data_IF_404797764885
#
_entry.id   IF_404797764885
#
_cell.length_a   1.000
_cell.length_b   1.000
_cell.length_c   1.000
_cell.angle_alpha   90.00
_cell.angle_beta   90.00
_cell.angle_gamma   90.00
#
_symmetry.space_group_name_H-M   'P 1'
#
loop_
_entity.id
_entity.type
_entity.pdbx_description
1 polymer ?
#
# COMPACT_ATOMS: atom_id res chain seq x y z
N UNK A 1 33.17 1.74 27.60
CA UNK A 1 32.07 0.49 27.04
C UNK A 1 31.22 1.31 26.25
N UNK A 2 30.88 1.71 25.38
CA UNK A 2 29.41 2.45 25.30
C UNK A 2 28.55 1.71 24.82
N UNK A 3 27.67 1.53 25.66
CA UNK A 3 25.90 0.54 24.77
C UNK A 3 25.87 2.06 23.72
N UNK A 4 25.74 1.06 22.76
CA UNK A 4 24.27 1.83 21.50
C UNK A 4 23.28 1.74 22.25
N UNK A 5 22.54 2.56 22.59
CA UNK A 5 21.06 2.37 22.54
C UNK A 5 20.70 2.29 21.09
N UNK A 6 20.72 1.00 20.39
CA UNK A 6 19.55 1.20 19.75
C UNK A 6 17.99 1.57 20.11
N UNK A 7 17.86 2.40 19.87
CA UNK A 7 16.51 3.02 19.94
C UNK A 7 15.76 2.55 19.34
N UNK A 8 14.75 1.93 19.51
CA UNK A 8 13.98 0.88 18.71
C UNK A 8 13.15 2.02 18.30
N UNK A 9 13.02 2.58 16.89
CA UNK A 9 12.54 3.40 16.01
C UNK A 9 10.81 2.55 16.38
N UNK A 10 10.29 2.99 16.69
CA UNK A 10 8.22 2.09 16.68
C UNK A 10 8.33 2.39 15.24
N UNK A 11 7.74 1.23 14.29
CA UNK A 11 7.65 1.16 13.33
C UNK A 11 6.24 1.36 12.85
N UNK A 12 5.62 1.70 12.40
CA UNK A 12 4.35 2.44 11.88
C UNK A 12 3.79 1.58 11.46
N UNK A 13 2.57 1.17 12.54
CA UNK A 13 1.78 -0.06 12.00
C UNK A 13 0.84 -0.01 10.19
N UNK A 14 1.11 -0.95 10.03
CA UNK A 14 -0.04 -1.17 8.28
C UNK A 14 -1.44 -1.24 9.15
N UNK A 15 -2.56 -0.51 8.82
CA UNK A 15 -4.47 -0.57 9.12
C UNK A 15 -4.42 -1.49 7.95
N UNK A 16 -5.50 -2.33 8.78
CA UNK A 16 -5.83 -3.90 7.94
C UNK A 16 -4.92 -5.32 7.93
N UNK A 17 -4.26 -4.39 8.01
CA UNK A 17 -2.76 -5.95 8.41
C UNK A 17 -2.12 -6.10 9.54
N UNK A 18 -2.88 -6.49 10.58
CA UNK A 18 -2.42 -7.28 11.98
C UNK A 18 -1.21 -7.31 11.21
N UNK A 19 -0.38 -7.06 12.34
CA UNK A 19 1.15 -7.62 12.80
C UNK A 19 2.08 -7.00 11.75
N UNK A 20 1.28 -6.26 10.75
CA UNK A 20 2.47 -5.52 9.70
C UNK A 20 2.48 -4.32 9.95
N UNK A 21 4.33 -4.45 9.50
CA UNK A 21 4.78 -2.52 10.06
C UNK A 21 5.60 -1.93 8.78
N UNK A 22 5.10 -0.39 8.36
CA UNK A 22 6.39 0.05 7.42
C UNK A 22 7.82 -0.26 7.87
N UNK A 23 8.62 -0.41 6.92
CA UNK A 23 10.13 -0.58 7.56
C UNK A 23 10.86 -2.16 7.53
N UNK A 24 9.64 -3.07 7.86
CA UNK A 24 9.96 -4.49 7.93
C UNK A 24 10.80 -4.80 6.88
N UNK A 25 11.66 -5.69 7.10
CA UNK A 25 12.52 -5.97 5.76
C UNK A 25 11.52 -7.19 5.10
N UNK A 26 12.28 -7.75 3.75
CA UNK A 26 11.52 -9.01 3.19
C UNK A 26 11.01 -10.10 4.07
N UNK A 27 12.67 -10.46 4.70
CA UNK A 27 12.33 -12.12 5.67
C UNK A 27 11.46 -12.05 6.83
N UNK A 28 11.66 -10.39 7.20
CA UNK A 28 10.39 -10.34 8.71
C UNK A 28 9.02 -10.75 8.03
N UNK A 29 8.54 -9.72 6.70
CA UNK A 29 7.51 -9.99 6.49
C UNK A 29 7.12 -11.20 6.02
N UNK A 30 7.86 -12.03 5.62
CA UNK A 30 7.35 -13.36 4.98
C UNK A 30 7.12 -14.61 6.11
N UNK A 31 7.94 -14.01 7.17
CA UNK A 31 8.01 -14.72 8.79
C UNK A 31 6.52 -14.56 8.79
N UNK A 32 5.87 -13.69 8.62
CA UNK A 32 4.53 -12.90 9.53
C UNK A 32 3.59 -12.90 8.31
N UNK A 33 3.53 -12.68 7.21
CA UNK A 33 2.33 -12.89 6.82
C UNK A 33 2.33 -14.17 5.46
N UNK A 34 3.61 -14.90 5.62
CA UNK A 34 4.15 -16.02 4.24
C UNK A 34 4.50 -15.80 3.09
N UNK A 35 4.89 -16.35 1.95
CA UNK A 35 5.28 -16.63 1.09
C UNK A 35 4.41 -15.65 0.03
N UNK A 36 5.16 -14.91 -0.84
CA UNK A 36 4.47 -14.41 -1.98
C UNK A 36 3.72 -15.24 -3.64
N UNK A 37 3.14 -15.12 -3.57
CA UNK A 37 2.59 -15.56 -4.75
C UNK A 37 3.73 -15.29 -6.16
N UNK A 38 4.19 -14.21 -6.40
CA UNK A 38 5.05 -13.79 -6.83
C UNK A 38 6.21 -12.46 -6.59
N UNK A 39 7.39 -12.74 -6.35
CA UNK A 39 8.45 -11.61 -6.18
C UNK A 39 8.98 -11.09 -7.73
N UNK A 40 8.73 -9.76 -8.26
CA UNK A 40 8.99 -9.22 -9.16
C UNK A 40 10.09 -7.70 -8.33
N UNK A 41 11.48 -8.08 -9.51
CA UNK A 41 12.06 -6.39 -9.24
C UNK A 41 11.67 -5.53 -9.92
N UNK A 42 11.84 -4.29 -9.56
CA UNK A 42 11.27 -3.05 -10.63
C UNK A 42 12.47 -2.96 -12.14
N UNK A 43 12.15 -3.02 -12.89
CA UNK A 43 12.76 -2.57 -14.02
C UNK A 43 12.11 -0.88 -14.60
N UNK A 44 13.16 0.11 -14.82
CA UNK A 44 12.78 1.11 -15.04
C UNK A 44 13.66 1.26 -16.74
N UNK A 45 13.12 2.17 -17.58
CA UNK A 45 13.59 2.17 -18.89
C UNK A 45 14.08 3.47 -18.77
N UNK A 46 15.40 3.47 -19.42
CA UNK A 46 16.04 4.67 -19.46
C UNK A 46 16.29 5.25 -20.42
N UNK A 47 16.61 6.38 -21.15
CA UNK A 47 17.29 6.50 -23.05
C UNK A 47 18.63 7.36 -22.40
N UNK A 48 19.72 6.96 -23.15
CA UNK A 48 20.82 7.26 -22.62
C UNK A 48 21.17 8.87 -23.67
N UNK A 49 20.39 9.01 -24.31
CA UNK A 49 20.40 10.48 -24.87
C UNK A 49 18.48 10.82 -24.84
N UNK A 50 18.31 12.06 -24.55
CA UNK A 50 16.99 12.96 -24.34
C UNK A 50 16.66 13.04 -25.93
N UNK A 51 17.55 13.02 -27.04
CA UNK A 51 17.05 13.36 -28.42
C UNK A 51 17.44 12.23 -29.33
N UNK A 52 17.49 10.54 -29.02
CA UNK A 52 17.35 9.56 -29.65
C UNK A 52 16.56 8.52 -29.20
N UNK A 53 15.41 8.64 -29.34
CA UNK A 53 14.98 7.40 -28.73
C UNK A 53 14.89 5.91 -28.83
N UNK A 54 16.17 5.86 -29.82
CA UNK A 54 16.34 4.73 -30.21
C UNK A 54 17.10 3.40 -29.70
N UNK A 55 17.43 3.74 -28.66
CA UNK A 55 18.48 2.95 -28.09
C UNK A 55 18.09 2.26 -26.04
N UNK A 56 16.40 2.28 -25.66
CA UNK A 56 16.34 2.65 -24.35
C UNK A 56 17.11 1.27 -24.00
N UNK A 57 17.91 1.28 -22.42
CA UNK A 57 18.06 0.76 -21.82
C UNK A 57 17.33 0.52 -20.30
N UNK A 58 17.30 -0.82 -20.00
CA UNK A 58 16.66 -1.02 -18.88
C UNK A 58 17.33 -1.97 -17.80
N UNK A 59 17.00 -1.14 -16.42
CA UNK A 59 17.96 -1.55 -15.28
C UNK A 59 17.04 -1.34 -14.12
N UNK A 60 17.78 -2.57 -13.49
CA UNK A 60 16.98 -2.68 -12.29
C UNK A 60 16.93 -1.94 -11.29
N UNK A 61 15.93 -1.49 -10.59
CA UNK A 61 16.19 -0.22 -9.37
C UNK A 61 16.24 -1.02 -8.41
N UNK A 62 16.34 -1.94 -7.62
CA UNK A 62 16.11 -2.63 -6.76
C UNK A 62 15.27 -2.45 -5.25
N UNK A 63 14.39 -2.21 -5.74
CA UNK A 63 12.51 -1.96 -5.58
C UNK A 63 12.29 -3.39 -5.67
N UNK A 64 11.38 -3.88 -5.08
CA UNK A 64 11.02 -5.63 -4.98
C UNK A 64 9.27 -5.40 -4.68
N UNK A 65 8.62 -5.90 -5.73
CA UNK A 65 7.23 -6.35 -5.43
C UNK A 65 6.87 -7.44 -5.41
N UNK A 66 5.97 -7.69 -4.30
CA UNK A 66 5.74 -8.96 -3.53
C UNK A 66 4.05 -8.72 -4.00
N UNK A 67 4.08 -9.83 -4.97
CA UNK A 67 2.21 -10.15 -4.82
C UNK A 67 1.60 -11.43 -4.42
N UNK A 68 0.55 -11.08 -3.86
CA UNK A 68 -0.61 -12.42 -3.07
C UNK A 68 -1.53 -12.12 -4.03
N UNK A 69 -2.29 -13.21 -4.75
CA UNK A 69 -2.79 -13.45 -5.63
C UNK A 69 -4.44 -13.08 -4.71
N UNK A 70 -4.37 -14.02 -3.61
CA UNK A 70 -5.45 -13.91 -2.76
C UNK A 70 -5.20 -13.47 -1.38
N UNK A 71 -5.91 -13.08 -0.70
CA UNK A 71 -5.57 -12.05 0.40
C UNK A 71 -7.14 -12.23 1.42
N UNK A 72 -7.48 -12.53 2.68
CA UNK A 72 -8.33 -12.16 3.16
C UNK A 72 -7.82 -10.91 4.22
N UNK A 73 -8.76 -10.31 4.68
CA UNK A 73 -8.54 -9.23 5.11
C UNK A 73 -9.95 -8.37 5.64
N UNK A 74 -10.25 -8.46 6.70
CA UNK A 74 -11.50 -7.94 7.83
C UNK A 74 -12.69 -8.67 7.01
N UNK A 75 -12.94 -10.19 6.88
CA UNK A 75 -13.71 -10.71 5.64
C UNK A 75 -13.96 -10.48 4.62
N UNK A 76 -13.07 -9.77 4.21
CA UNK A 76 -12.95 -9.30 2.31
C UNK A 76 -11.99 -10.04 1.80
N UNK A 77 -12.46 -10.74 0.45
CA UNK A 77 -11.26 -11.37 -0.22
C UNK A 77 -10.47 -10.29 -1.44
N UNK A 78 -9.24 -10.77 -1.81
CA UNK A 78 -8.72 -9.95 -2.48
C UNK A 78 -7.35 -10.08 -3.07
N UNK A 79 -6.93 -9.51 -3.31
CA UNK A 79 -5.48 -9.21 -3.78
C UNK A 79 -4.48 -8.73 -3.27
N UNK A 80 -3.11 -8.42 -3.05
CA UNK A 80 -2.06 -7.18 -2.76
C UNK A 80 -1.31 -7.41 -3.88
N UNK A 81 -0.02 -6.21 -3.83
CA UNK A 81 1.50 -5.91 -3.61
C UNK A 81 1.47 -5.12 -2.74
N UNK A 82 2.75 -5.35 -1.95
CA UNK A 82 3.49 -4.77 -0.80
C UNK A 82 5.05 -4.53 -1.72
N UNK A 83 5.49 -3.47 -1.52
CA UNK A 83 6.31 -2.43 -2.22
C UNK A 83 7.67 -2.54 -1.19
N UNK A 84 8.70 -3.12 -1.66
CA UNK A 84 10.18 -2.99 -1.07
C UNK A 84 10.88 -1.60 -1.34
N UNK A 85 11.59 -1.18 -0.67
CA UNK A 85 12.26 -0.05 -1.27
C UNK A 85 13.78 -0.51 -1.96
N UNK A 86 14.50 0.02 -2.35
CA UNK A 86 16.02 0.11 -2.78
C UNK A 86 16.47 -0.64 -1.33
N UNK A 87 16.58 -0.07 -0.16
CA UNK A 87 16.79 -0.66 1.01
C UNK A 87 16.33 -2.06 1.91
N UNK A 88 15.48 -2.15 0.58
CA UNK A 88 14.58 -3.22 1.49
C UNK A 88 13.73 -3.51 2.32
N UNK A 89 12.94 -2.50 2.34
CA UNK A 89 12.06 -2.05 3.81
C UNK A 89 10.57 -1.56 2.65
N UNK A 90 9.60 -2.06 3.46
CA UNK A 90 8.60 -2.13 3.66
C UNK A 90 8.07 -0.89 3.68
N UNK A 91 7.72 -0.29 2.25
CA UNK A 91 7.34 1.44 1.84
C UNK A 91 5.66 1.42 2.21
N UNK A 92 5.32 0.75 1.12
CA UNK A 92 3.67 1.03 0.36
C UNK A 92 2.94 -0.46 0.29
N UNK A 93 1.48 -0.36 0.34
CA UNK A 93 0.80 -1.70 0.20
C UNK A 93 -0.47 -0.96 -0.71
N UNK A 94 -0.20 -1.47 -1.96
CA UNK A 94 -1.77 -1.49 -2.71
C UNK A 94 -2.43 -3.35 -2.58
N UNK A 95 -4.30 -2.69 -1.99
CA UNK A 95 -4.84 -3.86 -1.83
C UNK A 95 -5.75 -3.92 -3.00
N UNK A 96 -6.54 -4.54 -3.81
CA UNK A 96 -8.15 -4.40 -4.43
C UNK A 96 -8.60 -5.53 -3.98
N UNK A 97 -9.87 -5.33 -3.64
CA UNK A 97 -11.26 -6.04 -2.97
C UNK A 97 -12.07 -6.00 -4.57
N UNK A 98 -12.19 -7.15 -5.46
CA UNK A 98 -13.12 -7.40 -6.49
C UNK A 98 -14.66 -7.56 -5.95
N UNK A 99 -15.57 -6.81 -6.47
CA UNK A 99 -17.08 -7.29 -6.60
C UNK A 99 -17.58 -7.46 -7.65
N UNK A 100 -18.78 -7.70 -7.60
CA UNK A 100 -19.86 -8.14 -8.60
C UNK A 100 -20.56 -7.06 -9.20
N UNK A 101 -20.59 -5.91 -8.49
CA UNK A 101 -22.01 -4.88 -8.93
C UNK A 101 -21.39 -3.96 -8.17
N UNK A 102 -21.92 -2.65 -8.91
CA UNK A 102 -21.64 -1.31 -8.77
C UNK A 102 -22.35 -0.94 -6.91
N UNK A 103 -23.47 -1.81 -6.62
CA UNK A 103 -24.13 -2.01 -5.25
C UNK A 103 -23.14 -2.21 -4.32
N UNK A 104 -22.62 -3.35 -4.43
CA UNK A 104 -21.90 -3.69 -3.60
C UNK A 104 -20.35 -3.10 -3.58
N UNK A 105 -20.04 -2.42 -4.41
CA UNK A 105 -18.65 -1.46 -4.68
C UNK A 105 -18.83 -0.13 -3.39
N UNK A 106 -19.72 0.29 -3.62
CA UNK A 106 -20.25 0.96 -2.96
C UNK A 106 -20.31 0.69 -1.14
N UNK A 107 -21.17 -0.44 -1.19
CA UNK A 107 -20.92 -1.02 0.49
C UNK A 107 -19.96 -1.48 0.81
N UNK A 108 -18.96 -2.04 -0.05
CA UNK A 108 -17.82 -1.90 0.34
C UNK A 108 -17.21 -1.25 0.79
N UNK A 109 -16.97 0.48 -0.39
CA UNK A 109 -16.58 1.24 -0.11
C UNK A 109 -16.94 2.24 1.61
N UNK A 110 -17.73 2.18 2.05
CA UNK A 110 -18.08 2.55 2.65
C UNK A 110 -18.30 1.72 3.61
N UNK A 111 -17.70 0.36 4.22
CA UNK A 111 -16.84 -0.76 5.00
C UNK A 111 -15.88 -0.50 5.53
N UNK A 112 -14.78 -0.23 4.10
CA UNK A 112 -13.84 -0.33 4.37
C UNK A 112 -13.36 1.23 4.95
N UNK A 113 -14.09 2.28 4.34
CA UNK A 113 -13.95 3.54 4.95
C UNK A 113 -14.15 4.05 6.13
N UNK A 114 -15.40 3.04 7.31
CA UNK A 114 -15.43 3.26 8.80
C UNK A 114 -14.32 2.19 9.06
N UNK A 115 -14.34 1.06 8.89
CA UNK A 115 -12.87 0.16 9.51
C UNK A 115 -11.59 1.08 9.52
N UNK A 116 -10.86 1.60 8.27
CA UNK A 116 -9.71 2.19 8.39
C UNK A 116 -9.54 3.84 9.25
N UNK A 117 -11.05 3.88 9.04
CA UNK A 117 -10.73 5.62 9.98
C UNK A 117 -10.59 5.02 11.68
N UNK A 118 -11.63 4.03 11.90
CA UNK A 118 -11.48 3.12 13.58
C UNK A 118 -10.01 2.87 13.75
N UNK A 119 -9.71 2.35 12.49
CA UNK A 119 -8.17 1.78 13.10
C UNK A 119 -6.53 2.68 12.65
N UNK A 120 -6.86 3.71 12.12
CA UNK A 120 -6.12 4.87 12.31
C UNK A 120 -6.34 5.22 13.79
N UNK A 121 -7.38 5.65 14.46
CA UNK A 121 -7.81 6.30 15.20
C UNK A 121 -7.52 5.13 16.70
N UNK A 122 -6.97 4.33 16.50
CA UNK A 122 -6.73 3.17 17.54
C UNK A 122 -5.38 3.49 17.00
N UNK A 123 -4.20 3.69 16.28
CA UNK A 123 -2.77 3.20 16.08
C UNK A 123 -2.21 4.27 17.80
N UNK A 124 -0.92 3.45 18.25
CA UNK A 124 -0.58 3.81 19.75
C UNK A 124 0.26 5.36 19.45
N UNK A 125 0.67 5.88 17.88
CA UNK A 125 1.24 7.02 18.09
C UNK A 125 -0.05 8.30 17.28
N UNK A 126 -0.81 7.48 17.07
CA UNK A 126 -2.27 8.40 16.92
C UNK A 126 -2.50 9.87 17.02
N UNK A 127 -2.12 11.36 16.48
CA UNK A 127 -2.10 12.65 17.10
C UNK A 127 -3.48 13.45 16.24
N UNK A 128 -3.43 12.99 15.34
CA UNK A 128 -4.87 13.91 14.27
C UNK A 128 -4.61 13.25 12.48
N UNK A 129 -5.92 13.30 12.63
CA UNK A 129 -6.15 12.54 10.98
C UNK A 129 -6.74 13.93 10.38
N UNK A 130 -6.84 13.93 8.99
CA UNK A 130 -7.32 14.74 7.67
C UNK A 130 -8.09 13.98 6.94
N UNK A 131 -9.38 14.30 6.63
CA UNK A 131 -9.95 13.50 5.21
C UNK A 131 -10.01 14.34 4.21
N UNK A 132 -10.08 14.06 3.04
CA UNK A 132 -9.81 14.86 1.65
C UNK A 132 -9.99 13.62 1.13
N UNK A 133 -10.68 14.05 -0.87
CA UNK A 133 -11.21 13.17 -1.51
C UNK A 133 -10.15 12.80 -2.41
N UNK A 134 -10.10 11.44 -3.05
CA UNK A 134 -8.57 10.97 -4.14
C UNK A 134 -9.19 11.54 -5.27
N UNK A 135 -8.46 12.22 -5.61
CA UNK A 135 -7.76 12.26 -7.51
C UNK A 135 -9.40 12.67 -8.32
N UNK A 136 -8.86 11.79 -9.22
CA UNK A 136 -9.93 12.01 -10.59
C UNK A 136 -11.70 11.37 -10.09
N UNK A 137 -11.52 10.93 -9.13
CA UNK A 137 -12.63 9.76 -8.71
C UNK A 137 -13.32 11.01 -7.03
N UNK A 138 -14.31 11.43 -7.76
CA UNK A 138 -15.05 12.21 -6.56
C UNK A 138 -15.73 11.42 -5.67
N UNK A 139 -15.33 9.50 -5.72
CA UNK A 139 -15.99 9.02 -4.51
C UNK A 139 -14.96 8.22 -3.44
N UNK A 140 -13.60 8.70 -3.76
CA UNK A 140 -12.79 8.02 -2.84
C UNK A 140 -12.30 9.08 -1.76
N UNK A 141 -11.87 8.65 -0.72
CA UNK A 141 -11.40 8.91 0.58
C UNK A 141 -10.10 8.87 0.76
N UNK A 142 -9.49 10.01 0.79
CA UNK A 142 -7.75 10.05 1.70
C UNK A 142 -7.65 10.44 2.73
N UNK A 143 -7.27 9.54 4.06
CA UNK A 143 -6.92 9.80 5.23
C UNK A 143 -5.52 10.15 5.25
N UNK A 144 -5.14 11.18 5.95
CA UNK A 144 -3.88 11.99 6.39
C UNK A 144 -3.24 11.91 7.75
N UNK A 145 -2.77 11.17 8.26
CA UNK A 145 -2.84 10.81 9.77
C UNK A 145 -1.28 11.11 10.48
N UNK A 146 -1.62 12.01 10.83
CA UNK A 146 -0.48 12.70 11.91
C UNK A 146 0.10 11.65 12.68
N UNK A 147 1.59 11.37 13.03
CA UNK A 147 1.77 10.45 14.11
C UNK A 147 2.81 11.15 15.06
N UNK A 148 2.91 10.72 16.05
CA UNK A 148 3.41 11.60 17.67
C UNK A 148 4.78 11.12 17.53
N UNK A 149 5.71 12.20 17.53
CA UNK A 149 7.43 12.00 17.26
C UNK A 149 7.60 11.73 15.21
N UNK A 150 6.70 11.55 14.62
CA UNK A 150 6.95 10.94 13.18
C UNK A 150 7.48 12.44 12.56
N UNK A 151 8.22 12.30 11.43
CA UNK A 151 8.83 12.95 10.61
C UNK A 151 7.50 12.67 9.40
N UNK A 152 6.69 11.81 9.15
CA UNK A 152 5.95 11.60 8.25
C UNK A 152 4.68 11.02 8.65
N UNK A 153 3.76 11.73 7.95
CA UNK A 153 2.34 11.05 7.92
C UNK A 153 1.75 9.93 7.42
N UNK A 154 1.29 9.13 7.74
CA UNK A 154 0.48 7.98 7.29
C UNK A 154 -0.24 8.25 6.57
N UNK A 155 -0.18 8.00 4.90
CA UNK A 155 -1.65 8.53 4.01
C UNK A 155 -2.20 7.05 3.80
N UNK A 156 -3.43 6.69 3.75
CA UNK A 156 -4.46 5.77 3.39
C UNK A 156 -5.38 6.31 2.74
N UNK A 157 -5.36 5.22 0.97
CA UNK A 157 -6.23 5.74 -0.03
C UNK A 157 -7.38 4.93 0.00
N UNK A 158 -8.75 4.94 -0.15
CA UNK A 158 -9.67 4.03 -0.33
C UNK A 158 -10.40 4.88 -1.36
N UNK A 159 -10.43 4.06 -2.53
CA UNK A 159 -11.07 4.30 -3.54
C UNK A 159 -11.83 3.00 -4.48
N UNK A 160 -12.90 3.37 -5.34
CA UNK A 160 -13.24 2.98 -6.51
C UNK A 160 -12.43 2.91 -7.46
N UNK A 161 -12.75 1.45 -8.33
CA UNK A 161 -12.02 1.40 -9.37
C UNK A 161 -12.33 0.79 -10.23
N UNK A 162 -12.93 1.26 -12.10
CA UNK A 162 -13.63 0.05 -12.49
C UNK A 162 -11.35 -0.04 -13.73
N UNK A 163 -11.82 -1.72 -13.75
CA UNK A 163 -10.38 -2.53 -14.18
C UNK A 163 -11.00 -2.19 -15.69
N UNK A 164 -10.68 -1.64 -16.38
CA UNK A 164 -10.84 -1.64 -17.82
C UNK A 164 -9.76 -2.39 -18.39
N UNK A 165 -8.94 -3.30 -18.15
CA UNK A 165 -8.05 -4.42 -18.86
C UNK A 165 -8.93 -4.77 -19.69
N UNK A 166 -8.55 -4.48 -21.10
CA UNK A 166 -9.07 -5.34 -21.87
C UNK A 166 -8.47 -6.62 -22.23
N UNK A 167 -9.74 -7.47 -21.86
CA UNK A 167 -8.90 -9.29 -22.40
C UNK A 167 -9.35 -9.95 -21.43
N UNK A 168 -10.09 -9.61 -20.04
CA UNK A 168 -10.22 -10.42 -18.87
C UNK A 168 -11.47 -10.19 -18.41
N UNK A 169 -12.53 -11.08 -18.65
CA UNK A 169 -13.78 -11.21 -17.80
C UNK A 169 -13.52 -10.92 -15.95
N UNK A 170 -12.55 -9.96 -15.65
CA UNK A 170 -12.47 -9.97 -14.43
C UNK A 170 -12.24 -8.63 -14.20
N UNK A 171 -13.55 -8.39 -12.29
CA UNK A 171 -13.70 -7.62 -11.64
C UNK A 171 -13.46 -6.04 -12.35
N UNK A 172 -14.95 -6.22 -13.20
CA UNK A 172 -15.56 -4.95 -13.53
C UNK A 172 -15.47 -3.81 -12.43
N UNK A 173 -15.46 -4.25 -11.10
CA UNK A 173 -15.93 -3.37 -10.08
C UNK A 173 -14.96 -3.77 -8.63
N UNK A 174 -13.80 -2.74 -8.39
CA UNK A 174 -12.91 -2.98 -7.56
C UNK A 174 -12.92 -1.84 -6.94
N UNK A 175 -12.56 -2.05 -5.18
CA UNK A 175 -12.36 -1.16 -4.17
C UNK A 175 -10.72 -1.61 -3.72
N UNK A 176 -9.88 -0.06 -4.36
CA UNK A 176 -8.52 0.09 -3.83
C UNK A 176 -8.03 0.74 -2.54
N UNK A 177 -6.99 -0.24 -1.86
CA UNK A 177 -6.94 0.38 -0.98
C UNK A 177 -5.23 0.50 -0.90
N UNK A 178 -4.79 1.86 -1.04
CA UNK A 178 -3.31 1.95 -1.03
C UNK A 178 -2.93 2.46 0.60
N UNK A 179 -1.45 2.53 1.12
CA UNK A 179 -0.99 3.00 2.60
C UNK A 179 0.41 3.18 2.01
N UNK A 180 1.00 4.31 2.59
CA UNK A 180 1.91 4.60 2.38
C UNK A 180 2.60 5.75 3.28
N UNK A 181 4.00 5.69 3.63
CA UNK A 181 4.76 7.09 4.34
C UNK A 181 4.96 8.03 3.57
N UNK A 182 4.32 9.61 3.55
CA UNK A 182 4.94 11.00 3.12
C UNK A 182 5.70 11.81 4.18
N UNK A 183 6.40 11.77 3.93
CA UNK A 183 7.62 12.94 4.64
C UNK A 183 6.73 14.39 4.28
N UNK A 184 6.74 14.94 5.60
CA UNK A 184 6.21 16.52 5.64
C UNK A 184 7.18 17.17 5.31
#
# INVERSE_FOLDING_TARGET
MLLSACQNVKQTQLVLFDSLSFGMSPKSFEEVFGEASQVVEEEETAYRDTWRAEDPYFYKTGRLFYHYEQITLKGYTGRARFTFSKSHRLEEVTAHFPVTSKAEQQALLFNLFQTVKKELEALPDYQSMATDTVGLYDDGYRYKVKLEGKRKELWVDVYPTEDGSVGSQVDKYTIRVDQFLMYQ
#
